data_IF_192267290021
#
_entry.id   IF_192267290021
#
_cell.length_a   1.000
_cell.length_b   1.000
_cell.length_c   1.000
_cell.angle_alpha   90.00
_cell.angle_beta   90.00
_cell.angle_gamma   90.00
#
_symmetry.space_group_name_H-M   'P 1'
#
loop_
_entity.id
_entity.type
_entity.pdbx_description
1 polymer ?
#
# COMPACT_ATOMS: atom_id res chain seq x y z
N UNK A 1 14.74 1.68 -6.67
CA UNK A 1 14.27 1.97 -7.72
C UNK A 1 14.85 3.05 -8.40
N UNK A 2 14.20 4.11 -7.99
CA UNK A 2 14.65 5.48 -8.21
C UNK A 2 16.03 5.99 -8.94
N UNK A 3 16.67 5.55 -7.48
CA UNK A 3 18.30 6.20 -7.28
C UNK A 3 18.74 5.15 -8.26
N UNK A 4 18.62 4.11 -8.52
CA UNK A 4 19.24 3.24 -9.64
C UNK A 4 18.74 3.40 -11.09
N UNK A 5 18.12 4.33 -11.28
CA UNK A 5 17.84 4.87 -12.55
C UNK A 5 18.30 5.94 -13.13
N UNK A 6 19.28 6.39 -11.40
CA UNK A 6 20.22 7.68 -11.59
C UNK A 6 19.27 9.11 -11.10
N UNK A 7 17.91 8.87 -10.80
CA UNK A 7 17.02 9.90 -10.65
C UNK A 7 17.09 10.23 -9.08
N UNK A 8 17.19 11.75 -9.23
CA UNK A 8 17.36 12.53 -8.09
C UNK A 8 15.83 12.55 -6.90
N UNK A 9 16.03 11.96 -5.67
CA UNK A 9 14.87 11.66 -4.82
C UNK A 9 15.50 12.63 -3.56
N UNK A 10 14.40 13.24 -3.18
CA UNK A 10 14.16 14.10 -1.64
C UNK A 10 13.19 13.92 -1.04
N UNK A 11 13.52 13.08 0.03
CA UNK A 11 12.64 12.53 1.07
C UNK A 11 12.11 13.49 2.31
N UNK A 12 10.95 13.40 2.73
CA UNK A 12 10.17 13.95 3.51
C UNK A 12 10.32 13.31 4.88
N UNK A 13 10.96 13.82 5.92
CA UNK A 13 11.13 13.10 7.04
C UNK A 13 10.42 13.62 8.31
N UNK A 14 9.85 13.48 9.20
CA UNK A 14 9.36 13.40 10.64
C UNK A 14 10.53 13.43 11.49
N UNK A 15 11.09 12.84 11.30
CA UNK A 15 12.78 13.18 12.08
C UNK A 15 13.84 14.16 11.40
N UNK A 16 14.10 15.34 12.18
CA UNK A 16 14.71 16.63 11.81
C UNK A 16 16.53 15.64 11.76
N UNK A 17 17.11 14.79 11.83
CA UNK A 17 18.38 14.15 11.74
C UNK A 17 18.29 13.17 11.09
N UNK A 18 17.79 13.12 9.76
CA UNK A 18 18.22 11.45 9.19
C UNK A 18 19.05 12.31 7.45
N UNK A 19 19.87 11.99 7.45
CA UNK A 19 20.63 12.06 6.26
C UNK A 19 20.34 13.13 5.50
N UNK A 20 20.47 14.13 5.30
CA UNK A 20 19.48 14.72 4.16
C UNK A 20 18.16 14.46 3.38
N UNK A 21 17.35 14.29 4.37
CA UNK A 21 16.32 14.36 4.31
C UNK A 21 15.85 15.64 4.59
N UNK A 22 14.96 16.58 3.55
CA UNK A 22 13.82 17.36 4.38
C UNK A 22 13.13 17.26 5.62
N UNK A 23 13.00 18.53 6.73
CA UNK A 23 11.95 17.65 7.40
C UNK A 23 10.38 18.64 7.09
N UNK A 24 9.31 17.56 7.60
CA UNK A 24 8.40 17.94 7.98
C UNK A 24 7.40 17.49 9.02
N UNK A 25 6.49 18.40 9.24
CA UNK A 25 5.91 17.73 10.55
C UNK A 25 4.08 18.10 10.18
N UNK A 26 3.49 17.03 9.60
CA UNK A 26 2.31 17.27 9.38
C UNK A 26 0.95 17.04 10.39
N UNK A 27 1.63 16.57 11.96
CA UNK A 27 0.58 17.33 12.78
C UNK A 27 0.52 18.72 13.21
N UNK A 28 1.89 19.49 12.94
CA UNK A 28 1.93 20.85 12.65
C UNK A 28 1.26 21.93 11.66
N UNK A 29 1.33 21.36 10.47
CA UNK A 29 1.46 21.40 9.22
C UNK A 29 2.19 22.33 8.82
N UNK A 30 3.84 21.87 8.84
CA UNK A 30 4.74 22.51 8.67
C UNK A 30 5.62 21.28 8.11
N UNK A 31 6.10 21.82 6.68
CA UNK A 31 7.57 20.96 6.32
C UNK A 31 8.46 22.10 5.49
N UNK A 32 9.80 21.82 5.52
CA UNK A 32 10.94 22.73 4.73
C UNK A 32 10.21 22.96 2.89
N UNK A 33 9.93 23.89 2.26
CA UNK A 33 9.23 23.82 1.29
C UNK A 33 10.52 24.23 0.55
N UNK A 34 11.66 24.47 0.69
CA UNK A 34 13.04 23.96 -0.39
C UNK A 34 13.10 22.30 -1.08
N UNK A 35 12.26 21.97 0.04
CA UNK A 35 12.42 20.19 -0.28
C UNK A 35 11.31 20.27 -2.16
N UNK A 36 10.27 20.82 -2.43
CA UNK A 36 9.69 20.73 -3.36
C UNK A 36 10.23 21.77 -4.63
N UNK A 37 11.45 22.23 -4.44
CA UNK A 37 12.01 22.95 -5.75
C UNK A 37 12.98 22.16 -6.36
N UNK A 38 11.95 22.65 -7.95
CA UNK A 38 12.64 21.46 -9.04
C UNK A 38 11.97 20.21 -9.05
N UNK A 39 10.77 19.98 -8.14
CA UNK A 39 10.32 18.76 -7.89
C UNK A 39 9.64 18.57 -9.08
N UNK A 40 9.63 17.37 -10.01
CA UNK A 40 8.72 16.86 -11.28
C UNK A 40 7.43 16.51 -10.49
N UNK A 41 7.35 15.54 -9.05
CA UNK A 41 6.24 14.44 -8.99
C UNK A 41 6.53 14.49 -7.72
N UNK A 42 5.30 14.64 -7.17
CA UNK A 42 5.61 14.32 -5.63
C UNK A 42 4.97 12.59 -5.14
N UNK A 43 5.55 11.79 -4.49
CA UNK A 43 4.71 10.55 -3.93
C UNK A 43 4.26 10.37 -2.48
N UNK A 44 3.08 10.49 -2.55
CA UNK A 44 2.60 10.48 -0.99
C UNK A 44 2.50 8.92 -0.52
N UNK A 45 3.06 8.86 0.48
CA UNK A 45 3.28 7.52 0.99
C UNK A 45 3.11 7.35 2.51
N UNK A 46 3.11 8.76 2.73
CA UNK A 46 3.31 8.56 4.57
C UNK A 46 1.42 8.37 4.91
N UNK A 47 1.89 7.76 6.12
CA UNK A 47 0.61 7.53 7.03
C UNK A 47 0.74 6.74 8.29
N UNK A 48 0.22 6.60 9.43
CA UNK A 48 0.41 5.74 10.38
C UNK A 48 -0.02 4.30 9.84
N UNK A 49 0.41 3.23 10.82
CA UNK A 49 0.94 1.95 9.66
C UNK A 49 -0.63 1.55 10.77
N UNK A 50 -1.00 0.83 9.97
CA UNK A 50 -2.81 0.22 10.00
C UNK A 50 -2.52 -1.08 11.03
N UNK A 51 -1.14 -1.79 10.78
CA UNK A 51 -0.97 -2.92 11.38
C UNK A 51 -0.75 -3.31 12.85
N UNK A 52 -1.16 -2.24 13.74
CA UNK A 52 -1.28 -2.37 14.92
C UNK A 52 -2.58 -1.99 15.64
N UNK A 53 -3.04 -2.90 16.97
CA UNK A 53 -4.54 -2.72 17.71
C UNK A 53 -4.96 -1.87 16.93
N UNK A 54 -5.98 -1.68 16.99
CA UNK A 54 -6.71 -0.28 16.83
C UNK A 54 -7.59 0.10 18.21
N UNK A 55 -6.76 1.01 18.97
CA UNK A 55 -7.45 1.88 19.72
C UNK A 55 -8.04 2.86 19.39
N UNK A 56 -9.38 3.33 19.67
CA UNK A 56 -9.97 5.05 19.84
C UNK A 56 -8.39 5.82 19.14
N UNK A 57 -7.55 5.81 20.11
CA UNK A 57 -6.14 6.92 20.06
C UNK A 57 -5.77 6.11 18.47
N UNK A 58 -5.31 5.35 18.23
CA UNK A 58 -4.49 4.67 17.19
C UNK A 58 -5.41 4.64 15.80
N UNK A 59 -6.67 4.36 15.60
CA UNK A 59 -7.64 4.80 14.76
C UNK A 59 -7.86 6.25 14.03
N UNK A 60 -7.49 7.45 14.90
CA UNK A 60 -7.65 8.43 14.58
C UNK A 60 -6.37 8.58 14.42
N UNK A 61 -5.16 8.30 14.95
CA UNK A 61 -3.76 8.92 14.04
C UNK A 61 -3.80 7.65 12.86
N UNK A 62 -4.42 6.70 12.43
CA UNK A 62 -4.45 6.09 10.83
C UNK A 62 -5.26 7.62 10.21
N UNK A 63 -6.13 7.93 10.21
CA UNK A 63 -6.90 9.22 10.14
C UNK A 63 -6.38 10.10 9.34
N UNK A 64 -6.13 10.97 10.80
CA UNK A 64 -5.47 12.48 10.59
C UNK A 64 -3.95 11.99 10.27
N UNK A 65 -3.06 11.39 10.06
CA UNK A 65 -1.91 11.17 9.66
C UNK A 65 -1.74 11.12 7.84
N UNK A 66 -3.20 10.84 7.50
CA UNK A 66 -2.98 11.02 5.95
C UNK A 66 -4.00 12.28 5.80
N UNK A 67 -5.02 12.43 6.39
CA UNK A 67 -5.47 14.15 5.78
C UNK A 67 -4.33 15.16 6.07
N UNK A 68 -3.83 15.07 7.33
CA UNK A 68 -2.33 15.99 7.60
C UNK A 68 -1.63 16.34 6.79
N UNK A 69 -1.31 14.69 6.49
CA UNK A 69 0.05 14.82 5.46
C UNK A 69 0.05 15.51 4.38
N UNK A 70 -1.11 15.20 3.70
CA UNK A 70 -2.17 15.91 1.95
C UNK A 70 -2.48 17.38 2.26
N UNK A 71 -2.96 17.38 3.15
CA UNK A 71 -2.92 18.93 3.46
C UNK A 71 -1.67 20.13 3.81
N UNK A 72 -0.74 19.24 4.50
CA UNK A 72 0.58 20.01 4.64
C UNK A 72 1.43 19.92 3.53
N UNK A 73 1.00 19.15 2.01
CA UNK A 73 1.92 19.18 0.77
C UNK A 73 0.93 20.37 0.06
N UNK A 74 -0.39 19.59 0.07
CA UNK A 74 -1.33 21.22 -0.60
C UNK A 74 -0.83 22.50 -0.34
N UNK A 75 -0.86 22.98 0.95
CA UNK A 75 -0.60 24.12 1.13
C UNK A 75 0.79 24.75 0.93
N UNK A 76 1.81 23.79 1.31
CA UNK A 76 2.99 24.06 0.68
C UNK A 76 2.80 24.25 -0.83
N UNK A 77 2.57 23.70 -1.65
CA UNK A 77 2.45 23.55 -3.24
C UNK A 77 1.52 24.63 -3.84
N UNK A 78 0.32 24.84 -3.22
CA UNK A 78 -0.29 26.12 -3.24
C UNK A 78 0.55 27.57 -2.97
N UNK A 79 1.33 27.62 -1.83
CA UNK A 79 2.24 28.81 -1.50
C UNK A 79 3.31 28.82 -2.62
N UNK A 80 3.84 27.89 -4.07
CA UNK A 80 4.50 27.86 -4.96
C UNK A 80 4.73 28.96 -6.48
N UNK A 81 5.01 29.86 -6.94
CA UNK A 81 4.38 30.13 -8.00
C UNK A 81 4.09 28.75 -8.98
N UNK A 82 2.63 29.62 -9.55
CA UNK A 82 2.38 28.01 -10.80
C UNK A 82 3.25 27.12 -11.58
N UNK A 83 3.97 27.83 -12.41
CA UNK A 83 5.17 27.59 -12.92
C UNK A 83 6.13 26.74 -12.74
N UNK A 84 6.46 26.79 -10.93
CA UNK A 84 7.14 26.10 -10.39
C UNK A 84 6.90 24.84 -9.71
N UNK A 85 5.41 24.62 -9.43
CA UNK A 85 5.03 23.39 -9.13
C UNK A 85 4.99 22.22 -9.78
N UNK A 86 5.51 20.99 -8.94
CA UNK A 86 5.14 19.58 -9.63
C UNK A 86 4.06 19.42 -10.75
N UNK A 87 4.83 18.72 -11.26
CA UNK A 87 3.57 18.35 -12.40
C UNK A 87 2.58 17.30 -11.90
N UNK A 88 2.84 16.13 -11.14
CA UNK A 88 2.18 15.17 -10.76
C UNK A 88 2.07 14.92 -9.02
N UNK A 89 1.12 14.33 -8.41
CA UNK A 89 1.27 13.77 -7.30
C UNK A 89 0.43 12.39 -7.34
N UNK A 90 1.57 11.37 -6.80
CA UNK A 90 1.08 9.66 -6.91
C UNK A 90 1.06 9.68 -5.36
N UNK A 91 -0.65 9.67 -5.42
CA UNK A 91 -0.98 9.19 -3.59
C UNK A 91 -1.13 7.70 -3.95
N UNK A 92 -0.46 7.04 -2.36
CA UNK A 92 -0.90 6.09 -2.42
C UNK A 92 -2.44 5.88 -1.63
N UNK A 93 -3.08 4.90 -1.71
CA UNK A 93 -4.45 4.83 -1.18
C UNK A 93 -4.71 2.98 -0.69
N UNK A 94 -5.65 2.38 -0.30
CA UNK A 94 -5.94 1.21 0.19
C UNK A 94 -7.20 0.20 -0.55
N UNK A 95 -6.98 -0.94 -1.25
CA UNK A 95 -8.19 -2.02 -1.41
C UNK A 95 -8.98 -1.92 -0.38
N UNK A 96 -9.05 -1.49 0.74
CA UNK A 96 -9.96 -1.32 1.99
C UNK A 96 -11.29 -0.62 1.44
N UNK A 97 -11.21 -0.04 0.46
CA UNK A 97 -12.38 0.66 -0.05
C UNK A 97 -13.46 -0.11 -0.68
N UNK A 98 -13.13 -1.24 -0.69
CA UNK A 98 -13.57 -2.32 -1.78
C UNK A 98 -14.48 -3.32 -0.44
N UNK A 99 -15.62 -3.05 -0.36
CA UNK A 99 -16.22 -4.29 0.33
C UNK A 99 -15.89 -5.67 0.89
N UNK A 100 -16.10 -6.41 1.41
CA UNK A 100 -16.13 -7.54 1.95
C UNK A 100 -16.84 -8.85 1.17
N UNK A 101 -16.56 -9.32 -0.12
CA UNK A 101 -17.34 -9.95 -0.96
C UNK A 101 -16.72 -11.11 -1.22
N UNK A 102 -16.39 -11.77 -0.86
CA UNK A 102 -15.65 -13.36 -1.61
C UNK A 102 -16.27 -13.73 -3.02
N UNK A 103 -16.84 -13.48 -3.75
CA UNK A 103 -17.88 -13.26 -4.76
C UNK A 103 -17.60 -12.52 -6.05
N UNK A 104 -17.10 -11.07 -5.71
CA UNK A 104 -16.81 -10.04 -6.59
C UNK A 104 -15.48 -10.19 -6.67
N UNK A 105 -15.00 -9.46 -7.80
CA UNK A 105 -13.95 -8.67 -8.57
C UNK A 105 -14.16 -7.64 -8.71
N UNK A 106 -13.27 -6.57 -8.19
CA UNK A 106 -13.34 -5.27 -8.24
C UNK A 106 -12.24 -4.66 -8.68
N UNK A 107 -12.81 -3.56 -9.64
CA UNK A 107 -11.80 -2.50 -10.71
C UNK A 107 -12.13 -1.33 -9.33
N UNK A 108 -11.21 -0.44 -10.44
CA UNK A 108 -10.62 0.47 -10.19
C UNK A 108 -12.43 1.58 -10.26
N UNK A 109 -13.13 1.83 -10.95
CA UNK A 109 -14.98 2.03 -10.69
C UNK A 109 -15.64 1.53 -9.74
N UNK A 110 -15.07 0.32 -8.77
CA UNK A 110 -15.62 0.28 -7.63
C UNK A 110 -14.99 1.16 -6.33
N UNK A 111 -15.96 0.89 -5.40
CA UNK A 111 -15.97 1.27 -4.08
C UNK A 111 -16.97 1.10 -3.10
N UNK A 112 -16.92 1.81 -1.92
CA UNK A 112 -18.37 1.85 -1.17
C UNK A 112 -18.50 0.79 0.11
N UNK A 113 -17.27 0.81 0.76
CA UNK A 113 -16.66 -0.33 1.47
C UNK A 113 -17.39 0.92 2.97
N UNK A 114 -18.12 0.34 4.13
CA UNK A 114 -18.60 0.30 4.93
C UNK A 114 -17.76 0.60 5.97
N UNK A 115 -17.91 1.80 6.92
CA UNK A 115 -16.70 1.42 8.52
C UNK A 115 -15.45 2.10 8.24
N UNK A 116 -14.78 1.95 8.99
CA UNK A 116 -13.48 2.67 9.37
C UNK A 116 -12.33 2.54 8.14
N UNK A 117 -12.45 1.34 7.70
CA UNK A 117 -11.32 1.03 6.30
C UNK A 117 -11.60 1.63 5.28
N UNK A 118 -12.93 1.88 4.78
CA UNK A 118 -13.54 2.82 3.64
C UNK A 118 -13.83 4.38 4.17
N UNK A 119 -13.96 4.94 5.35
CA UNK A 119 -13.68 6.04 5.50
C UNK A 119 -12.36 6.42 5.56
N UNK A 120 -11.65 5.73 5.51
CA UNK A 120 -10.56 6.25 5.91
C UNK A 120 -9.49 6.29 4.46
N UNK A 121 -10.08 5.34 4.05
CA UNK A 121 -9.81 5.45 2.11
C UNK A 121 -10.09 6.39 1.64
N UNK A 122 -11.49 7.04 1.73
CA UNK A 122 -12.33 7.70 1.04
C UNK A 122 -12.00 9.38 1.33
N UNK A 123 -11.61 9.98 3.10
CA UNK A 123 -11.02 10.62 3.35
C UNK A 123 -9.27 10.75 3.20
N UNK A 124 -8.93 9.73 2.63
CA UNK A 124 -7.67 9.97 2.20
C UNK A 124 -7.46 10.01 0.21
N UNK A 125 -8.37 9.72 -0.02
CA UNK A 125 -8.70 9.66 -1.90
C UNK A 125 -8.96 10.96 -2.11
N UNK A 126 -9.62 12.02 -1.38
CA UNK A 126 -10.52 13.36 -1.41
C UNK A 126 -9.26 14.28 -1.01
N UNK A 127 -8.35 13.84 -0.30
CA UNK A 127 -7.27 14.90 -0.09
C UNK A 127 -6.03 14.82 -1.19
N UNK A 128 -5.96 13.35 -1.74
CA UNK A 128 -5.03 13.54 -3.10
C UNK A 128 -6.02 14.08 -4.17
N UNK A 129 -7.20 14.41 -4.29
CA UNK A 129 -8.25 15.04 -5.57
C UNK A 129 -8.18 16.10 -5.46
N UNK A 130 -8.09 16.72 -4.17
CA UNK A 130 -7.60 18.05 -3.83
C UNK A 130 -6.43 18.61 -4.95
N UNK A 131 -5.23 18.29 -5.12
CA UNK A 131 -4.31 18.47 -5.96
C UNK A 131 -4.38 18.57 -7.39
N UNK A 132 -5.57 18.50 -8.07
CA UNK A 132 -6.27 19.13 -8.99
C UNK A 132 -6.42 20.59 -9.48
N UNK A 133 -6.83 20.85 -7.80
CA UNK A 133 -7.26 22.58 -8.19
C UNK A 133 -5.97 23.53 -8.09
N UNK A 134 -4.87 22.89 -7.79
CA UNK A 134 -3.43 23.60 -7.88
C UNK A 134 -2.73 23.29 -9.54
N UNK A 135 -3.61 22.42 -10.32
CA UNK A 135 -2.98 22.50 -11.49
C UNK A 135 -2.69 21.06 -11.85
N UNK A 136 -1.75 20.01 -11.17
CA UNK A 136 -1.69 18.67 -10.87
C UNK A 136 -2.42 17.73 -11.11
N UNK A 137 -1.50 16.60 -11.85
CA UNK A 137 -1.90 15.38 -12.50
C UNK A 137 -2.01 14.38 -11.41
N UNK A 138 -3.58 13.71 -11.34
CA UNK A 138 -3.51 12.84 -10.38
C UNK A 138 -3.33 11.03 -10.54
N UNK A 139 -2.99 11.04 -9.64
CA UNK A 139 -2.80 9.11 -9.49
C UNK A 139 -3.10 8.72 -8.03
N UNK A 140 -4.24 7.86 -7.80
CA UNK A 140 -4.25 7.15 -6.70
C UNK A 140 -4.20 5.51 -6.63
N UNK A 141 -3.49 4.96 -6.28
CA UNK A 141 -3.14 3.65 -6.53
C UNK A 141 -3.62 2.63 -4.73
N UNK A 142 -4.42 2.03 -5.34
CA UNK A 142 -5.33 1.40 -4.58
C UNK A 142 -4.39 -0.15 -3.87
N UNK A 143 -3.59 0.12 -3.23
CA UNK A 143 -2.80 -1.07 -2.91
C UNK A 143 -3.15 -2.07 -1.66
N UNK A 144 -2.72 -3.31 -2.14
CA UNK A 144 -3.38 -4.64 -1.79
C UNK A 144 -2.30 -4.66 -0.49
N UNK A 145 -1.66 -6.41 -0.64
CA UNK A 145 -0.72 -6.95 0.74
C UNK A 145 0.41 -6.93 -0.28
N UNK A 146 1.20 -5.94 0.44
CA UNK A 146 2.24 -6.42 -0.03
C UNK A 146 3.54 -7.26 0.34
N UNK A 147 4.25 -7.97 -0.77
CA UNK A 147 5.23 -8.68 0.12
C UNK A 147 6.33 -8.01 -0.36
N UNK A 148 7.12 -7.72 0.29
CA UNK A 148 8.27 -7.79 1.23
C UNK A 148 9.24 -8.07 2.08
N UNK A 149 10.77 -8.22 1.52
CA UNK A 149 11.59 -8.88 2.78
C UNK A 149 11.58 -8.22 4.07
N UNK A 150 11.54 -8.92 4.94
CA UNK A 150 11.60 -8.68 6.44
C UNK A 150 10.53 -7.27 6.73
N UNK A 151 9.19 -7.59 5.76
CA UNK A 151 8.21 -6.54 5.99
C UNK A 151 7.10 -6.89 5.79
N UNK A 152 6.14 -5.89 6.10
CA UNK A 152 5.02 -6.59 6.19
C UNK A 152 4.16 -7.20 6.39
N UNK A 153 2.86 -8.07 5.68
CA UNK A 153 2.69 -9.34 6.10
C UNK A 153 3.46 -10.39 6.23
N UNK A 154 4.72 -10.23 5.76
CA UNK A 154 5.91 -11.46 5.53
C UNK A 154 6.71 -11.18 7.08
N UNK A 155 7.45 -10.12 7.69
CA UNK A 155 7.58 -9.94 8.73
C UNK A 155 7.10 -10.95 10.01
N UNK A 156 5.70 -10.90 9.65
CA UNK A 156 4.87 -11.19 10.87
C UNK A 156 4.29 -12.86 10.48
N UNK A 157 4.51 -13.43 9.25
CA UNK A 157 4.03 -14.69 9.64
C UNK A 157 5.44 -15.59 8.72
N UNK A 158 6.74 -14.95 8.51
CA UNK A 158 7.96 -15.53 8.68
C UNK A 158 8.47 -16.33 10.10
N UNK A 159 8.33 -15.90 10.86
CA UNK A 159 8.52 -16.63 11.80
C UNK A 159 7.63 -17.81 12.24
N UNK A 160 6.72 -17.44 12.32
CA UNK A 160 5.68 -18.94 12.63
C UNK A 160 5.81 -20.05 11.72
N UNK A 161 5.64 -19.71 10.15
CA UNK A 161 6.23 -20.93 9.13
C UNK A 161 7.48 -21.10 9.31
N UNK A 162 8.35 -20.41 9.71
CA UNK A 162 9.87 -21.46 9.54
C UNK A 162 9.72 -22.02 10.68
N UNK A 163 8.86 -22.22 11.46
CA UNK A 163 9.02 -23.12 12.54
C UNK A 163 7.19 -24.72 12.29
N UNK A 164 6.92 -24.57 11.07
CA UNK A 164 6.26 -25.71 10.57
C UNK A 164 4.94 -25.33 11.35
N UNK A 165 4.44 -23.81 11.77
CA UNK A 165 3.01 -23.78 12.61
C UNK A 165 2.47 -22.86 11.56
N UNK A 166 2.38 -22.50 9.98
CA UNK A 166 1.95 -22.09 9.44
C UNK A 166 0.53 -22.51 9.22
N UNK A 167 -0.29 -22.04 9.11
CA UNK A 167 -2.05 -21.91 8.59
C UNK A 167 -2.54 -21.06 8.38
N UNK A 168 -3.80 -21.62 7.75
CA UNK A 168 -4.94 -20.38 6.98
C UNK A 168 -5.75 -19.46 8.07
N UNK A 169 -5.77 -18.48 7.63
CA UNK A 169 -6.70 -17.62 8.67
C UNK A 169 -8.14 -17.85 8.33
N UNK A 170 -8.90 -17.91 9.17
CA UNK A 170 -10.25 -17.93 8.94
C UNK A 170 -10.68 -19.07 8.45
N UNK A 171 -11.57 -19.51 7.78
CA UNK A 171 -11.85 -20.22 6.52
C UNK A 171 -10.91 -20.88 5.45
N UNK A 172 -9.93 -19.52 5.33
CA UNK A 172 -8.35 -19.90 4.58
C UNK A 172 -9.31 -19.44 3.11
N UNK A 173 -10.12 -19.02 3.09
CA UNK A 173 -11.22 -18.71 1.49
C UNK A 173 -11.53 -17.27 1.11
N UNK A 174 -10.77 -16.27 1.89
CA UNK A 174 -10.59 -15.02 1.71
C UNK A 174 -9.61 -14.99 0.28
N UNK A 175 -9.98 -13.67 -0.28
CA UNK A 175 -9.10 -13.17 -0.90
C UNK A 175 -7.90 -12.42 -0.79
N UNK A 176 -6.71 -12.29 -1.12
CA UNK A 176 -5.76 -11.76 -0.82
C UNK A 176 -5.05 -10.97 -1.74
N UNK A 177 -5.41 -9.99 -2.32
CA UNK A 177 -5.26 -9.18 -3.50
C UNK A 177 -3.67 -8.70 -2.87
N UNK A 178 -2.67 -9.58 -3.62
CA UNK A 178 -1.34 -9.50 -2.81
C UNK A 178 -0.32 -8.15 -4.04
N UNK A 179 0.81 -8.18 -3.99
CA UNK A 179 1.49 -7.22 -5.16
C UNK A 179 3.19 -7.41 -4.45
N UNK A 180 4.21 -7.76 -4.99
CA UNK A 180 5.50 -7.96 -4.97
C UNK A 180 6.07 -6.65 -4.46
N UNK A 181 6.88 -6.10 -3.40
CA UNK A 181 6.89 -4.84 -2.99
C UNK A 181 7.97 -4.06 -4.29
N UNK A 182 8.50 -5.05 -5.73
CA UNK A 182 9.44 -4.28 -6.47
C UNK A 182 8.71 -3.75 -7.57
N UNK A 183 7.48 -5.25 -8.16
CA UNK A 183 6.64 -4.48 -8.85
C UNK A 183 5.81 -3.37 -8.43
N UNK A 184 5.02 -2.93 -7.13
CA UNK A 184 4.38 -2.14 -6.34
C UNK A 184 5.47 -0.51 -6.48
N UNK A 185 6.50 -0.87 -6.13
CA UNK A 185 7.70 0.78 -6.51
C UNK A 185 7.64 1.04 -8.24
N UNK A 186 7.60 0.11 -9.46
CA UNK A 186 7.43 0.06 -10.39
C UNK A 186 6.36 0.99 -10.93
N UNK A 187 4.94 0.56 -10.23
CA UNK A 187 4.01 1.02 -11.04
C UNK A 187 3.66 2.51 -10.15
N UNK A 188 4.30 2.50 -8.69
CA UNK A 188 4.28 4.41 -8.72
C UNK A 188 5.33 4.65 -9.79
N UNK A 189 5.95 4.11 -10.31
CA UNK A 189 6.77 4.80 -11.25
C UNK A 189 6.23 5.28 -12.57
N UNK A 190 5.45 4.14 -13.15
CA UNK A 190 4.82 4.31 -14.30
C UNK A 190 3.72 5.36 -14.29
N UNK A 191 2.88 5.46 -12.88
CA UNK A 191 2.30 6.41 -13.00
C UNK A 191 2.84 8.03 -12.96
N UNK A 192 4.23 8.30 -12.47
CA UNK A 192 4.78 9.48 -12.60
C UNK A 192 5.40 9.89 -13.73
N UNK A 193 5.64 8.68 -14.77
CA UNK A 193 6.46 8.89 -16.19
C UNK A 193 5.24 8.81 -17.19
N UNK A 194 3.87 8.53 -17.58
CA UNK A 194 3.04 8.68 -18.07
C UNK A 194 1.98 9.67 -17.91
N UNK A 195 1.99 10.47 -18.20
CA UNK A 195 1.11 11.90 -18.33
C UNK A 195 -0.44 11.47 -18.60
N UNK A 196 -0.89 10.11 -18.95
CA UNK A 196 -2.26 9.80 -19.53
C UNK A 196 -2.75 9.13 -18.15
N UNK A 197 -1.75 8.26 -17.00
CA UNK A 197 -1.96 8.02 -16.20
C UNK A 197 -2.89 8.78 -15.15
N UNK A 198 -4.11 8.84 -15.20
CA UNK A 198 -4.83 9.39 -14.56
C UNK A 198 -5.93 8.83 -13.36
N UNK A 199 -6.34 9.07 -12.11
CA UNK A 199 -7.29 8.85 -11.58
C UNK A 199 -6.90 7.52 -10.80
N UNK A 200 -7.60 6.35 -10.81
CA UNK A 200 -7.64 5.36 -9.61
C UNK A 200 -7.15 4.37 -10.21
N UNK A 201 -5.63 3.23 -9.65
CA UNK A 201 -5.31 2.29 -10.16
C UNK A 201 -5.17 1.54 -8.81
N UNK A 202 -5.53 0.30 -9.58
CA UNK A 202 -5.16 -1.10 -8.18
C UNK A 202 -3.68 -1.05 -8.19
N UNK A 203 -3.09 -0.98 -6.83
CA UNK A 203 -1.95 -1.73 -6.41
C UNK A 203 -1.95 -3.26 -6.32
N UNK A 204 -1.84 -4.60 -7.23
CA UNK A 204 -1.76 -5.46 -7.00
C UNK A 204 -1.62 -6.02 -8.56
N UNK A 205 -1.10 -7.51 -8.21
CA UNK A 205 -0.33 -8.16 -8.59
C UNK A 205 -1.61 -8.90 -9.71
N UNK A 206 -1.38 -9.67 -10.87
CA UNK A 206 -1.93 -10.14 -11.53
C UNK A 206 -2.40 -11.32 -11.09
N UNK A 207 -2.04 -12.40 -10.31
CA UNK A 207 -2.00 -13.47 -9.27
C UNK A 207 -3.27 -13.45 -8.15
N UNK A 208 -4.62 -13.48 -8.58
CA UNK A 208 -5.42 -13.80 -7.23
C UNK A 208 -5.64 -15.06 -6.68
N UNK A 209 -5.37 -14.60 -5.29
CA UNK A 209 -5.05 -16.06 -4.67
C UNK A 209 -5.95 -15.82 -3.36
N UNK A 210 -6.16 -17.28 -2.84
CA UNK A 210 -7.01 -17.32 -1.85
C UNK A 210 -5.76 -17.76 -0.63
N UNK A 211 -6.38 -17.36 0.62
CA UNK A 211 -5.53 -17.55 2.32
C UNK A 211 -4.84 -18.75 2.03
N UNK A 212 -5.88 -19.85 1.90
CA UNK A 212 -4.88 -21.17 2.00
C UNK A 212 -4.21 -21.17 0.75
N UNK A 213 -4.32 -20.96 -0.01
CA UNK A 213 -3.39 -21.16 -1.25
C UNK A 213 -1.84 -20.41 -0.86
N UNK A 214 -1.79 -19.26 -0.84
CA UNK A 214 -0.80 -18.43 -0.16
C UNK A 214 -0.21 -18.83 0.89
N UNK A 215 -0.75 -19.28 1.90
CA UNK A 215 -0.59 -20.01 3.12
C UNK A 215 0.54 -21.25 2.84
N UNK A 216 0.02 -22.04 1.89
CA UNK A 216 0.31 -23.60 1.56
C UNK A 216 1.58 -23.09 0.23
N UNK A 217 1.59 -22.10 -0.71
CA UNK A 217 2.53 -21.77 -1.42
C UNK A 217 3.98 -21.00 -0.63
N UNK A 218 3.70 -20.57 0.75
CA UNK A 218 4.49 -19.88 1.59
C UNK A 218 5.32 -20.75 2.45
N UNK A 219 4.67 -21.88 3.09
CA UNK A 219 5.35 -23.39 3.46
C UNK A 219 6.25 -24.12 2.79
N UNK A 220 5.42 -24.46 1.66
CA UNK A 220 6.33 -24.79 -0.04
C UNK A 220 7.57 -24.14 0.55
N UNK A 221 7.49 -22.68 -0.30
CA UNK A 221 8.66 -22.06 -0.52
C UNK A 221 9.90 -22.18 0.86
N UNK A 222 9.38 -22.08 2.00
CA UNK A 222 10.59 -22.52 3.24
C UNK A 222 10.66 -23.55 3.21
N UNK A 223 10.02 -24.96 2.81
CA UNK A 223 10.25 -26.24 2.56
C UNK A 223 10.10 -26.94 4.14
N UNK A 224 8.47 -26.32 4.28
CA UNK A 224 8.03 -26.34 5.56
C UNK A 224 6.44 -27.37 5.90
N UNK A 225 6.59 -27.76 6.34
CA UNK A 225 5.33 -28.97 6.74
C UNK A 225 3.85 -27.90 6.56
N UNK A 226 2.44 -28.02 5.77
CA UNK A 226 1.23 -27.27 5.93
C UNK A 226 0.33 -28.26 6.49
N UNK A 227 -0.10 -28.58 7.38
CA UNK A 227 -1.09 -30.22 8.27
C UNK A 227 -2.11 -28.80 9.15
N UNK A 228 -1.08 -27.84 9.83
CA UNK A 228 -2.12 -27.36 11.30
C UNK A 228 -3.22 -26.65 10.90
N UNK A 229 -4.25 -27.03 11.76
CA UNK A 229 -5.63 -26.64 11.21
C UNK A 229 -6.02 -24.92 11.16
N UNK A 230 -6.62 -24.58 10.26
CA UNK A 230 -6.88 -23.16 10.25
C UNK A 230 -7.13 -22.27 11.75
N UNK A 231 -6.16 -20.95 11.72
CA UNK A 231 -6.45 -20.45 12.64
C UNK A 231 -8.30 -19.63 12.95
N UNK A 232 -9.01 -19.75 13.71
CA UNK A 232 -10.15 -19.63 14.10
C UNK A 232 -10.42 -17.93 13.84
N UNK A 233 -11.47 -17.58 12.87
CA UNK A 233 -11.66 -16.10 13.24
C UNK A 233 -11.86 -15.29 14.91
N UNK A 234 -12.37 -16.12 15.82
CA UNK A 234 -12.60 -15.61 17.05
C UNK A 234 -11.10 -15.53 17.67
N UNK A 235 -10.18 -16.32 17.19
CA UNK A 235 -8.80 -16.36 18.16
C UNK A 235 -8.15 -15.25 17.46
N UNK A 236 -8.23 -14.93 16.43
CA UNK A 236 -7.85 -13.50 15.79
C UNK A 236 -7.75 -12.68 16.29
N UNK A 237 -9.58 -12.52 16.71
CA UNK A 237 -10.12 -11.05 17.02
C UNK A 237 -9.60 -11.33 18.83
N UNK A 238 -9.87 -12.44 19.28
CA UNK A 238 -9.23 -12.18 20.37
C UNK A 238 -7.35 -11.52 20.94
N UNK A 239 -6.77 -11.35 19.84
CA UNK A 239 -5.09 -11.57 19.83
C UNK A 239 -5.00 -9.81 19.16
N UNK A 240 -5.90 -9.79 17.97
CA UNK A 240 -5.87 -8.30 17.20
C UNK A 240 -6.68 -7.17 17.26
N UNK A 241 -8.15 -7.99 18.09
CA UNK A 241 -8.87 -7.19 18.31
C UNK A 241 -9.64 -6.49 17.01
N UNK A 242 -10.17 -5.35 16.93
CA UNK A 242 -10.60 -4.80 15.47
C UNK A 242 -9.74 -5.01 14.64
N UNK A 243 -8.66 -4.93 14.15
CA UNK A 243 -7.48 -5.19 13.48
C UNK A 243 -7.79 -6.66 12.96
N UNK A 244 -8.21 -7.82 13.31
CA UNK A 244 -8.04 -8.72 12.82
C UNK A 244 -8.85 -8.90 11.50
N UNK A 245 -10.02 -7.88 11.22
CA UNK A 245 -10.67 -8.12 9.65
C UNK A 245 -10.08 -7.58 9.04
N UNK A 246 -8.55 -6.68 9.15
CA UNK A 246 -7.83 -6.73 7.93
C UNK A 246 -7.24 -7.93 6.94
N UNK A 247 -7.14 -9.21 8.12
CA UNK A 247 -6.50 -10.18 7.53
C UNK A 247 -8.03 -11.60 7.10
N UNK A 248 -8.70 -10.55 7.46
CA UNK A 248 -9.73 -11.86 7.26
C UNK A 248 -10.65 -11.33 6.11
N UNK A 249 -10.66 -10.14 5.75
CA UNK A 249 -11.08 -9.10 4.63
C UNK A 249 -11.07 -10.20 3.24
N UNK A 250 -12.13 -10.20 2.75
CA UNK A 250 -11.94 -10.90 1.24
C UNK A 250 -12.46 -10.17 -0.03
N UNK A 251 -11.40 -9.60 -0.50
CA UNK A 251 -11.11 -8.46 -1.90
C UNK A 251 -10.25 -9.20 -2.85
N UNK A 252 -10.90 -9.41 -3.73
CA UNK A 252 -10.10 -9.96 -5.34
C UNK A 252 -10.08 -8.74 -6.18
N UNK A 253 -8.88 -8.35 -6.24
CA UNK A 253 -9.24 -7.23 -6.93
C UNK A 253 -8.32 -7.26 -8.67
N UNK A 254 -8.90 -6.80 -9.67
CA UNK A 254 -8.34 -6.61 -10.92
C UNK A 254 -6.87 -6.19 -11.31
N UNK A 255 -6.15 -6.59 -12.14
CA UNK A 255 -5.27 -5.94 -12.44
C UNK A 255 -5.38 -5.47 -13.79
N UNK A 256 -6.09 -6.21 -14.45
CA UNK A 256 -6.26 -5.66 -16.17
C UNK A 256 -5.91 -4.31 -16.82
N UNK A 257 -6.27 -3.41 -15.92
CA UNK A 257 -6.28 -2.00 -16.16
C UNK A 257 -4.19 -1.49 -16.56
N UNK A 258 -3.54 -2.16 -15.36
CA UNK A 258 -2.06 -2.52 -16.06
C UNK A 258 -1.93 -3.57 -16.94
N UNK A 259 -2.50 -4.25 -17.21
CA UNK A 259 -2.21 -5.35 -18.37
C UNK A 259 -2.62 -4.33 -19.93
N UNK A 260 -4.14 -3.65 -19.63
CA UNK A 260 -4.02 -3.16 -21.15
C UNK A 260 -3.19 -1.39 -21.08
N UNK A 261 -2.32 -1.46 -20.06
CA UNK A 261 -1.08 -0.20 -20.64
C UNK A 261 -0.06 -1.01 -20.94
N UNK A 262 -0.04 -2.40 -20.81
CA UNK A 262 1.38 -3.18 -21.43
C UNK A 262 2.35 -2.74 -20.06
N UNK A 263 1.75 -3.14 -18.61
CA UNK A 263 2.46 -3.24 -17.57
C UNK A 263 3.63 -4.38 -17.54
N UNK A 264 4.51 -4.20 -17.70
CA UNK A 264 5.12 -6.02 -17.27
C UNK A 264 5.54 -6.61 -15.46
N UNK A 265 4.88 -7.10 -15.33
CA UNK A 265 4.96 -7.27 -13.66
C UNK A 265 6.38 -8.55 -13.71
N UNK A 266 7.26 -8.54 -12.68
CA UNK A 266 8.33 -8.78 -12.96
C UNK A 266 8.51 -10.37 -12.14
N UNK A 267 7.15 -10.47 -11.27
CA UNK A 267 6.39 -10.78 -9.91
C UNK A 267 5.17 -11.74 -10.02
N UNK A 268 4.89 -12.23 -11.12
CA UNK A 268 3.18 -12.43 -11.89
C UNK A 268 2.56 -13.59 -10.88
N UNK A 269 3.45 -14.41 -10.25
CA UNK A 269 2.77 -15.86 -9.35
C UNK A 269 3.36 -15.78 -8.25
N UNK A 270 2.80 -15.99 -6.58
CA UNK A 270 3.27 -16.22 -5.78
C UNK A 270 4.60 -17.19 -5.76
N UNK A 271 5.10 -17.70 -6.34
CA UNK A 271 6.53 -18.86 -6.57
C UNK A 271 7.64 -18.05 -6.92
N UNK A 272 7.30 -16.94 -8.26
CA UNK A 272 8.29 -16.11 -8.15
C UNK A 272 8.77 -14.70 -7.44
N UNK A 273 7.72 -14.36 -6.57
CA UNK A 273 7.84 -13.86 -5.45
C UNK A 273 8.23 -14.02 -4.05
N UNK A 274 7.98 -15.61 -3.93
CA UNK A 274 8.93 -15.91 -2.71
C UNK A 274 10.16 -16.25 -3.01
N UNK A 275 10.71 -16.84 -4.10
CA UNK A 275 11.53 -17.68 -4.75
C UNK A 275 12.48 -15.91 -4.65
N UNK A 276 12.64 -14.90 -4.82
CA UNK A 276 13.06 -13.98 -4.74
C UNK A 276 13.29 -13.35 -3.61
N UNK A 277 12.16 -12.90 -2.59
CA UNK A 277 12.04 -12.88 -0.97
C UNK A 277 12.63 -13.52 -0.25
N UNK A 278 12.33 -15.11 -0.35
CA UNK A 278 13.13 -15.99 0.69
C UNK A 278 14.51 -16.23 0.61
N UNK A 279 15.08 -15.86 -0.95
CA UNK A 279 16.86 -15.87 -1.10
C UNK A 279 17.61 -15.43 0.21
N UNK A 280 18.16 -16.16 0.96
CA UNK A 280 19.38 -15.51 1.75
C UNK A 280 19.83 -14.30 1.16
N UNK A 281 20.13 -13.25 1.97
CA UNK A 281 20.70 -11.67 1.76
C UNK A 281 22.21 -12.24 2.02
N UNK A 282 22.89 -11.92 0.13
CA UNK A 282 24.07 -12.00 -0.11
C UNK A 282 25.28 -11.19 0.71
#
# INVERSE_FOLDING_TARGET
VLLAQGRQVRVLSTRKSRNGHAYWDPGQRIMDTDALQGVEAVFHLAGANVAERWTRKHKQAILDSRIQGAETLFNAIQAMPADQRPKAFISASAVGIYPNDPERLYHEVDGGAEGFLGDVVRAWEYQADRMEELGLRVAKLRIGIVLGKNSGVLATLLPIFKWGLGAPLGNGRHWMPWIHVNDLARQFMHLADHVDCVGIWTGVGPDSTRNREFSRTLAQALRRPFFAPSVPAWALHLALGEMAQVGLMSTRCSAAKWEGVGFDFHYPTLDAAFAQLLQPSA
#
